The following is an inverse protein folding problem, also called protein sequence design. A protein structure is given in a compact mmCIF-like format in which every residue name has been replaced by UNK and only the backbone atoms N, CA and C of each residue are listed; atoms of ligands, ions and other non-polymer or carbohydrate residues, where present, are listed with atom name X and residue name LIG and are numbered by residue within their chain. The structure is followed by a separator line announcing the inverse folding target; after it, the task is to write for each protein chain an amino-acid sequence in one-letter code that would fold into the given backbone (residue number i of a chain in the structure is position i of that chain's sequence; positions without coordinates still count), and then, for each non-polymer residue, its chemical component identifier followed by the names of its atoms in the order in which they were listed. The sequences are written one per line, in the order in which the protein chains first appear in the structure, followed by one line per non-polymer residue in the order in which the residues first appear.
data_IF_422331747759
#
_entry.id   IF_422331747759
#
_cell.length_a   1.000
_cell.length_b   1.000
_cell.length_c   1.000
_cell.angle_alpha   90.00
_cell.angle_beta   90.00
_cell.angle_gamma   90.00
#
_symmetry.space_group_name_H-M   'P 1'
#
loop_
_entity.id
_entity.type
_entity.pdbx_description
1 polymer ?
#
# COMPACT_ATOMS: atom_id res chain seq x y z
N UNK A 1 -18.15 -8.49 12.46
CA UNK A 1 -16.96 -9.44 11.65
C UNK A 1 -16.78 -10.43 11.09
N UNK A 2 -17.22 -10.22 9.57
CA UNK A 2 -17.18 -11.61 8.75
C UNK A 2 -15.57 -12.25 8.91
N UNK A 3 -15.30 -13.35 9.24
CA UNK A 3 -14.12 -13.89 8.86
C UNK A 3 -14.16 -14.65 7.49
N UNK A 4 -13.28 -14.45 6.38
CA UNK A 4 -13.02 -15.35 5.78
C UNK A 4 -12.39 -16.51 6.11
N UNK A 5 -13.03 -17.73 5.86
CA UNK A 5 -12.71 -18.74 6.13
C UNK A 5 -12.00 -19.98 5.22
N UNK A 6 -11.10 -21.01 5.14
CA UNK A 6 -10.55 -21.64 4.19
C UNK A 6 -11.67 -21.93 2.92
N UNK A 7 -10.71 -21.90 1.59
CA UNK A 7 -12.14 -21.93 0.27
C UNK A 7 -13.19 -20.55 -0.13
N UNK A 8 -12.90 -19.89 1.02
CA UNK A 8 -13.77 -18.77 0.78
C UNK A 8 -12.71 -17.25 -0.03
N UNK A 9 -13.55 -16.96 -0.93
CA UNK A 9 -12.66 -15.37 -1.70
C UNK A 9 -13.76 -14.67 -2.13
N UNK A 10 -13.22 -13.46 -1.95
CA UNK A 10 -13.96 -12.27 -2.30
C UNK A 10 -13.44 -11.37 -3.54
N UNK A 11 -13.81 -10.91 -4.69
CA UNK A 11 -13.00 -10.41 -5.80
C UNK A 11 -13.82 -9.25 -6.07
N UNK A 12 -12.63 -8.08 -6.40
CA UNK A 12 -13.60 -7.31 -6.38
C UNK A 12 -12.75 -6.05 -7.73
N UNK A 13 -13.11 -5.47 -8.43
CA UNK A 13 -12.50 -4.39 -8.99
C UNK A 13 -12.06 -3.30 -8.46
N UNK A 14 -11.00 -2.86 -8.43
CA UNK A 14 -10.77 -1.43 -7.69
C UNK A 14 -10.64 0.28 -8.64
N UNK A 15 -10.39 0.75 -7.71
CA UNK A 15 -9.88 2.30 -8.63
C UNK A 15 -8.63 2.37 -9.23
N UNK A 16 -7.56 1.68 -8.18
CA UNK A 16 -6.78 1.79 -9.21
C UNK A 16 -6.36 1.09 -10.14
N UNK A 17 -5.07 1.32 -10.72
CA UNK A 17 -5.36 1.16 -12.40
C UNK A 17 -3.41 0.92 -12.58
N UNK A 18 -2.83 0.12 -13.85
CA UNK A 18 -1.83 -0.11 -14.39
C UNK A 18 -1.64 0.23 -15.60
N UNK A 19 -1.16 0.79 -16.18
CA UNK A 19 -1.28 0.86 -17.41
C UNK A 19 -2.50 1.04 -18.39
N UNK A 20 -3.40 1.90 -17.56
CA UNK A 20 -4.80 1.94 -18.17
C UNK A 20 -5.48 0.54 -17.60
N UNK A 21 -5.43 -0.14 -17.26
CA UNK A 21 -6.18 -1.37 -17.14
C UNK A 21 -6.50 -1.18 -15.20
N UNK A 22 -7.66 -1.32 -15.17
CA UNK A 22 -8.28 -1.81 -13.60
C UNK A 22 -7.50 -2.77 -13.19
N UNK A 23 -6.94 -2.78 -11.65
CA UNK A 23 -6.74 -3.90 -10.81
C UNK A 23 -7.48 -4.82 -10.02
N UNK A 24 -7.54 -5.86 -10.55
CA UNK A 24 -8.63 -6.36 -9.98
C UNK A 24 -7.65 -7.44 -8.59
N UNK A 25 -8.99 -7.12 -7.29
CA UNK A 25 -8.20 -7.71 -6.06
C UNK A 25 -9.36 -8.75 -6.14
N UNK A 26 -7.90 -10.04 -5.41
CA UNK A 26 -9.19 -11.46 -4.81
C UNK A 26 -8.62 -11.45 -3.41
N UNK A 27 -9.51 -11.16 -2.01
CA UNK A 27 -8.62 -11.39 -0.75
C UNK A 27 -9.42 -12.79 -0.50
N UNK A 28 -8.71 -13.59 -0.55
CA UNK A 28 -8.59 -15.03 0.54
C UNK A 28 -8.37 -14.79 1.87
N UNK A 29 -8.53 -16.02 2.69
CA UNK A 29 -7.76 -16.12 4.24
C UNK A 29 -6.53 -16.02 4.30
N UNK A 30 -5.87 -15.97 3.49
CA UNK A 30 -4.19 -15.90 4.27
C UNK A 30 -3.38 -14.92 2.48
N UNK A 31 -3.82 -14.98 1.36
CA UNK A 31 -3.41 -14.37 0.88
C UNK A 31 -4.28 -13.36 -0.13
N UNK A 32 -3.90 -12.52 -0.85
CA UNK A 32 -4.00 -11.22 -1.92
C UNK A 32 -3.78 -11.53 -2.92
N UNK A 33 -4.83 -12.08 -3.91
CA UNK A 33 -3.96 -12.78 -5.53
C UNK A 33 -4.35 -10.82 -6.05
N UNK A 34 -3.72 -10.69 -7.11
CA UNK A 34 -3.88 -9.21 -8.08
C UNK A 34 -3.63 -9.69 -9.65
N UNK A 35 -4.56 -9.00 -10.20
CA UNK A 35 -4.59 -9.51 -11.72
C UNK A 35 -5.18 -8.09 -12.11
N UNK A 36 -4.36 -7.80 -13.42
CA UNK A 36 -4.92 -6.82 -14.40
C UNK A 36 -6.04 -7.05 -15.35
N UNK A 37 -7.30 -6.65 -14.89
CA UNK A 37 -8.37 -6.63 -16.06
C UNK A 37 -8.30 -7.39 -17.68
N UNK A 38 -8.99 -8.09 -17.73
CA UNK A 38 -8.79 -9.05 -19.36
C UNK A 38 -7.42 -9.83 -19.11
N UNK A 39 -6.42 -9.93 -17.92
CA UNK A 39 -4.66 -10.51 -17.92
C UNK A 39 -5.53 -11.56 -17.58
N UNK A 40 -4.43 -12.84 -17.88
CA UNK A 40 -4.45 -13.64 -17.06
C UNK A 40 -3.35 -13.95 -16.19
N UNK A 41 -2.14 -13.39 -16.05
CA UNK A 41 -1.20 -13.52 -15.45
C UNK A 41 -1.95 -12.61 -13.92
N UNK A 42 -1.71 -13.52 -12.35
CA UNK A 42 -2.05 -13.26 -11.27
C UNK A 42 -0.76 -13.38 -10.62
N UNK A 43 -0.63 -12.40 -9.52
CA UNK A 43 0.27 -12.34 -8.96
C UNK A 43 0.38 -12.31 -7.23
N UNK A 44 0.43 -13.02 -6.46
CA UNK A 44 0.10 -13.45 -5.08
C UNK A 44 0.45 -13.00 -3.76
N UNK A 45 0.16 -12.42 -2.68
CA UNK A 45 0.64 -11.80 -2.02
C UNK A 45 0.41 -12.09 -0.63
N UNK A 46 1.13 -12.73 0.41
CA UNK A 46 0.42 -13.10 1.71
C UNK A 46 -0.26 -12.12 2.11
N UNK A 47 -1.46 -11.97 2.74
CA UNK A 47 -1.70 -11.19 3.96
C UNK A 47 -0.59 -10.64 5.11
N UNK A 48 0.14 -11.15 5.43
CA UNK A 48 0.76 -11.01 6.31
C UNK A 48 2.00 -10.17 5.89
N UNK A 49 2.55 -10.85 4.74
CA UNK A 49 3.46 -9.94 4.02
C UNK A 49 3.12 -8.60 3.97
N UNK A 50 2.15 -8.34 3.31
CA UNK A 50 1.11 -7.34 2.65
C UNK A 50 1.26 -6.15 4.30
N UNK A 51 0.95 -6.81 5.11
CA UNK A 51 0.75 -5.91 6.68
C UNK A 51 2.29 -5.69 6.94
N UNK A 52 3.19 -6.50 6.84
CA UNK A 52 4.47 -6.04 7.04
C UNK A 52 4.95 -4.60 6.39
N UNK A 53 5.13 -4.68 4.96
CA UNK A 53 5.13 -4.14 4.11
C UNK A 53 4.39 -2.42 4.55
N UNK A 54 3.20 -2.73 4.19
CA UNK A 54 2.49 -1.33 5.25
C UNK A 54 3.23 -0.67 6.12
N UNK A 55 3.88 -1.68 6.85
CA UNK A 55 3.75 -1.17 8.05
C UNK A 55 5.53 -0.31 7.94
N UNK A 56 6.27 -0.86 7.18
CA UNK A 56 7.64 -0.36 6.24
C UNK A 56 7.12 0.97 5.85
N UNK A 57 6.07 0.72 4.94
CA UNK A 57 6.19 2.34 4.03
C UNK A 57 5.88 3.33 5.27
N UNK A 58 5.14 3.38 5.82
CA UNK A 58 4.47 3.99 7.01
C UNK A 58 5.55 4.72 7.48
N UNK A 59 6.23 3.84 7.87
CA UNK A 59 7.51 4.14 9.09
C UNK A 59 8.58 4.99 8.21
N UNK A 60 8.68 4.60 7.09
CA UNK A 60 9.43 5.04 5.71
C UNK A 60 8.90 6.67 5.54
N UNK A 61 8.10 6.74 5.46
CA UNK A 61 7.13 8.05 5.30
C UNK A 61 7.29 9.16 5.93
N UNK A 62 6.73 8.45 7.77
CA UNK A 62 6.83 9.10 8.72
C UNK A 62 8.37 9.81 8.86
N UNK A 63 9.34 9.15 8.93
CA UNK A 63 11.18 9.17 9.02
C UNK A 63 10.93 10.36 8.06
N UNK A 64 11.09 10.51 6.44
CA UNK A 64 10.69 11.15 5.57
C UNK A 64 10.16 12.47 5.77
N UNK A 65 8.38 12.60 6.22
CA UNK A 65 7.95 14.08 7.30
C UNK A 65 8.92 14.42 8.26
N UNK A 66 9.16 13.78 9.16
CA UNK A 66 10.03 14.54 10.46
C UNK A 66 11.34 15.00 9.82
N UNK A 67 12.35 14.27 8.87
CA UNK A 67 13.61 14.71 8.36
C UNK A 67 12.96 16.18 7.37
N UNK A 68 12.11 16.15 6.75
CA UNK A 68 11.48 17.62 5.64
C UNK A 68 11.50 18.55 7.09
N UNK A 69 10.42 18.35 8.10
CA UNK A 69 10.04 19.23 8.81
C UNK A 69 11.24 20.03 9.63
N UNK A 70 12.80 19.40 10.21
CA UNK A 70 13.81 19.46 10.68
C UNK A 70 14.44 20.65 9.46
N UNK A 71 14.46 20.26 8.03
CA UNK A 71 15.12 20.92 7.51
C UNK A 71 14.76 22.09 6.66
N UNK A 72 13.26 22.26 7.24
CA UNK A 72 12.24 23.55 7.41
C UNK A 72 13.06 24.51 8.42
N UNK A 73 12.82 23.54 9.62
CA UNK A 73 13.24 24.58 10.67
C UNK A 73 14.87 25.09 10.35
N UNK A 74 15.90 24.26 9.91
CA UNK A 74 17.16 24.92 9.68
C UNK A 74 16.93 26.07 8.81
N UNK A 75 15.97 26.24 7.46
CA UNK A 75 15.97 26.88 6.90
C UNK A 75 15.96 28.08 7.51
N UNK A 76 14.51 28.28 8.02
CA UNK A 76 14.20 29.38 8.67
C UNK A 76 14.62 29.80 9.60
N UNK A 77 15.49 29.06 10.18
CA UNK A 77 17.03 29.74 11.24
C UNK A 77 18.31 30.59 10.71
N UNK A 78 18.68 29.88 9.48
CA UNK A 78 19.19 30.25 8.78
C UNK A 78 19.16 31.92 8.14
N UNK A 79 18.19 31.75 7.76
CA UNK A 79 17.26 33.21 6.99
C UNK A 79 17.41 34.27 8.31
N UNK A 80 17.41 33.98 9.38
CA UNK A 80 17.44 35.11 10.52
C UNK A 80 16.11 36.01 10.91
N UNK A 81 15.27 34.26 10.56
CA UNK A 81 13.84 34.38 11.07
C UNK A 81 13.50 35.04 12.50
N UNK A 82 14.12 34.59 13.23
CA UNK A 82 13.80 34.18 14.84
C UNK A 82 15.42 34.93 15.90
#
# INVERSE_FOLDING_TARGET
MTKLTTGKQVSRETAAAHRGRPIMVTVGPQVFTFRLKGKRARFTLSIAGAFEYAVKIEAYQRAKEAKARRAERRALRAKGAL
#
